data_IF_203210086666
#
_entry.id   IF_203210086666
#
_cell.length_a   1.000
_cell.length_b   1.000
_cell.length_c   1.000
_cell.angle_alpha   90.00
_cell.angle_beta   90.00
_cell.angle_gamma   90.00
#
_symmetry.space_group_name_H-M   'P 1'
#
loop_
_entity.id
_entity.type
_entity.pdbx_description
1 polymer ?
#
# COMPACT_ATOMS: atom_id res chain seq x y z
N UNK A 1 -21.83 -63.02 -31.76
CA UNK A 1 -22.44 -61.99 -31.14
C UNK A 1 -20.85 -61.60 -30.24
N UNK A 2 -20.71 -60.24 -31.23
CA UNK A 2 -19.32 -59.52 -30.83
C UNK A 2 -20.01 -58.71 -29.35
N UNK A 3 -18.38 -59.15 -28.34
CA UNK A 3 -18.90 -58.20 -27.05
C UNK A 3 -18.23 -56.81 -27.39
N UNK A 4 -18.06 -55.91 -27.24
CA UNK A 4 -17.81 -54.33 -26.94
C UNK A 4 -17.31 -54.40 -26.01
N UNK A 5 -15.99 -53.90 -25.79
CA UNK A 5 -15.24 -53.71 -24.39
C UNK A 5 -15.23 -52.47 -24.19
N UNK A 6 -15.96 -51.37 -23.96
CA UNK A 6 -15.96 -50.29 -23.14
C UNK A 6 -15.34 -50.33 -21.97
N UNK A 7 -13.86 -49.55 -22.64
CA UNK A 7 -12.74 -49.09 -21.40
C UNK A 7 -13.12 -47.46 -20.87
N UNK A 8 -13.72 -47.49 -20.19
CA UNK A 8 -13.94 -46.17 -19.20
C UNK A 8 -12.66 -45.96 -18.73
N UNK A 9 -11.80 -44.74 -19.63
CA UNK A 9 -10.72 -44.18 -19.13
C UNK A 9 -11.27 -43.25 -17.61
N UNK A 10 -10.93 -42.96 -16.58
CA UNK A 10 -11.36 -42.35 -15.08
C UNK A 10 -10.10 -41.14 -15.67
N UNK A 11 -10.02 -40.41 -16.23
CA UNK A 11 -9.95 -39.10 -15.89
C UNK A 11 -9.29 -38.49 -14.17
N UNK A 12 -9.04 -39.32 -14.11
CA UNK A 12 -8.78 -38.16 -12.37
C UNK A 12 -8.17 -36.84 -12.83
N UNK A 13 -8.61 -35.98 -12.89
CA UNK A 13 -8.41 -34.38 -13.00
C UNK A 13 -7.53 -34.44 -11.41
N UNK A 14 -6.32 -34.19 -11.31
CA UNK A 14 -5.35 -33.40 -10.28
C UNK A 14 -5.97 -32.36 -10.21
N UNK A 15 -6.62 -31.68 -9.00
CA UNK A 15 -6.89 -30.62 -9.10
C UNK A 15 -5.22 -29.81 -8.36
N UNK A 16 -4.89 -29.22 -8.72
CA UNK A 16 -3.48 -28.45 -8.51
C UNK A 16 -4.06 -27.42 -7.23
N UNK A 17 -3.28 -27.92 -6.17
CA UNK A 17 -3.35 -26.53 -4.73
C UNK A 17 -3.32 -25.51 -4.97
N UNK A 18 -3.92 -24.36 -4.64
CA UNK A 18 -3.43 -22.65 -4.65
C UNK A 18 -2.27 -22.56 -4.04
N UNK A 19 -1.19 -22.06 -4.48
CA UNK A 19 0.13 -21.84 -4.21
C UNK A 19 0.27 -20.12 -4.53
N UNK A 20 0.49 -19.18 -3.52
CA UNK A 20 0.88 -17.80 -2.62
C UNK A 20 1.91 -17.43 -3.89
N UNK A 21 1.62 -16.53 -5.05
CA UNK A 21 2.99 -16.24 -5.82
C UNK A 21 3.74 -15.60 -4.74
N UNK A 22 5.16 -15.73 -5.26
CA UNK A 22 6.77 -14.42 -4.74
C UNK A 22 5.92 -13.38 -4.87
N UNK A 23 6.12 -12.80 -3.93
CA UNK A 23 5.99 -11.31 -3.39
C UNK A 23 6.96 -10.69 -4.57
N UNK A 24 7.02 -9.66 -5.24
CA UNK A 24 7.69 -9.02 -5.57
C UNK A 24 8.29 -7.35 -5.15
N UNK A 25 9.39 -7.10 -4.68
CA UNK A 25 9.88 -6.26 -3.85
C UNK A 25 10.25 -5.21 -4.75
N UNK A 26 9.72 -4.01 -4.05
CA UNK A 26 10.51 -3.09 -5.39
C UNK A 26 10.74 -1.92 -4.43
N UNK A 27 11.94 -1.32 -4.13
CA UNK A 27 12.73 -0.15 -3.37
C UNK A 27 12.30 1.25 -4.32
N UNK A 28 11.71 1.85 -3.37
CA UNK A 28 11.53 3.41 -4.20
C UNK A 28 12.72 4.50 -3.30
N UNK A 29 12.81 5.65 -4.08
CA UNK A 29 13.78 6.58 -3.39
C UNK A 29 12.84 6.88 -1.73
N UNK A 30 12.06 6.79 -1.54
CA UNK A 30 11.43 6.80 -0.24
C UNK A 30 10.17 6.04 0.33
N UNK A 31 10.15 4.64 0.87
CA UNK A 31 9.84 3.65 1.08
C UNK A 31 9.82 2.69 -0.01
N UNK A 32 9.23 1.49 -0.05
CA UNK A 32 9.22 0.15 -1.11
C UNK A 32 7.47 -0.30 -0.88
N UNK A 33 7.74 -1.25 -1.85
CA UNK A 33 6.40 -1.94 -2.27
C UNK A 33 6.74 -3.52 -2.16
N UNK A 34 5.40 -4.38 -2.07
CA UNK A 34 5.62 -5.53 -1.95
C UNK A 34 4.61 -5.84 -2.69
N UNK A 35 4.29 -6.57 -3.81
CA UNK A 35 3.50 -6.91 -4.50
C UNK A 35 2.81 -8.59 -5.24
N UNK A 36 2.24 -9.01 -5.17
CA UNK A 36 1.24 -10.19 -5.71
C UNK A 36 0.56 -9.94 -7.12
N UNK A 37 0.83 -10.58 -8.18
CA UNK A 37 0.02 -10.78 -9.40
C UNK A 37 -1.25 -10.92 -8.47
N UNK A 38 -2.38 -10.71 -9.29
CA UNK A 38 -3.96 -10.66 -8.75
C UNK A 38 -4.16 -12.12 -9.75
N UNK A 39 -4.97 -12.80 -9.16
CA UNK A 39 -5.77 -14.04 -9.82
C UNK A 39 -7.02 -14.50 -9.44
N UNK A 40 -7.81 -15.13 -10.24
CA UNK A 40 -9.24 -15.70 -9.93
C UNK A 40 -9.37 -16.50 -8.63
N UNK A 41 -10.15 -15.89 -7.99
CA UNK A 41 -10.23 -16.41 -6.51
C UNK A 41 -8.90 -15.82 -5.47
N UNK A 42 -8.03 -15.06 -5.52
CA UNK A 42 -8.07 -14.43 -4.56
C UNK A 42 -8.87 -13.19 -3.79
N UNK A 43 -9.28 -12.98 -2.97
CA UNK A 43 -10.01 -12.05 -2.20
C UNK A 43 -9.55 -11.67 -0.81
N UNK A 44 -8.16 -11.17 -0.48
CA UNK A 44 -6.96 -10.77 0.92
C UNK A 44 -5.66 -11.02 -0.13
N UNK A 45 -4.80 -9.99 -0.09
CA UNK A 45 -3.18 -10.67 0.52
C UNK A 45 -2.88 -9.40 2.18
N UNK A 46 -2.34 -10.52 2.76
CA UNK A 46 -1.66 -9.78 4.09
C UNK A 46 -0.06 -9.84 3.82
N UNK A 47 0.67 -8.67 4.22
CA UNK A 47 1.51 -8.62 4.51
C UNK A 47 2.43 -8.26 5.75
N UNK A 48 3.44 -9.11 6.17
CA UNK A 48 4.10 -9.24 6.71
C UNK A 48 5.26 -9.21 7.42
N UNK A 49 6.41 -7.75 7.77
CA UNK A 49 7.49 -8.04 7.80
C UNK A 49 8.80 -7.23 8.40
N UNK A 50 9.85 -7.65 8.65
CA UNK A 50 10.65 -6.78 9.33
C UNK A 50 12.16 -6.20 8.10
N UNK A 51 12.78 -5.19 9.35
CA UNK A 51 13.84 -4.96 8.39
C UNK A 51 15.16 -5.30 9.59
N UNK A 52 16.11 -5.84 9.09
CA UNK A 52 17.36 -6.34 9.31
C UNK A 52 17.38 -7.19 10.76
N UNK A 53 15.62 -7.74 10.88
CA UNK A 53 15.69 -8.80 11.96
C UNK A 53 14.62 -9.78 11.51
N UNK A 54 15.49 -10.98 11.75
CA UNK A 54 13.88 -11.92 11.33
C UNK A 54 12.89 -12.26 12.09
N UNK A 55 12.27 -12.72 10.94
CA UNK A 55 10.70 -13.31 12.10
C UNK A 55 10.50 -14.50 12.89
N UNK A 56 10.08 -14.03 13.74
CA UNK A 56 9.79 -15.32 14.82
C UNK A 56 8.05 -16.14 14.39
N UNK A 57 8.15 -17.04 13.27
CA UNK A 57 7.23 -17.58 12.83
C UNK A 57 6.58 -16.19 12.14
N UNK A 58 4.86 -16.52 12.11
CA UNK A 58 3.96 -15.74 11.68
C UNK A 58 4.12 -14.57 12.75
N UNK A 59 4.57 -13.54 13.12
CA UNK A 59 3.96 -12.05 13.71
C UNK A 59 3.56 -11.33 12.87
N UNK A 60 3.27 -10.53 13.29
CA UNK A 60 2.71 -9.37 12.32
C UNK A 60 3.94 -8.12 12.12
N UNK A 61 5.07 -8.51 12.73
CA UNK A 61 6.29 -7.94 12.08
C UNK A 61 6.12 -6.66 12.31
N UNK A 62 6.75 -5.26 12.20
CA UNK A 62 6.85 -4.05 12.06
C UNK A 62 5.44 -3.34 10.69
N UNK A 63 6.07 -4.03 10.24
CA UNK A 63 4.88 -3.46 8.61
C UNK A 63 3.63 -4.85 8.66
N UNK A 64 2.71 -4.25 8.69
CA UNK A 64 1.75 -5.80 9.08
C UNK A 64 0.38 -4.98 8.38
N UNK A 65 0.10 -4.90 7.20
CA UNK A 65 -1.27 -4.91 6.55
C UNK A 65 -1.97 -5.95 5.84
N UNK A 66 -2.94 -5.78 5.65
CA UNK A 66 -4.45 -6.48 4.90
C UNK A 66 -4.58 -5.56 3.48
N UNK A 67 -4.26 -6.43 2.40
CA UNK A 67 -4.97 -5.65 1.23
C UNK A 67 -6.13 -6.30 0.74
N UNK A 68 -7.32 -5.28 0.45
CA UNK A 68 -8.26 -5.72 0.76
C UNK A 68 -8.77 -5.60 -1.16
N UNK A 69 -8.06 -5.34 -2.10
CA UNK A 69 -8.47 -4.96 -3.67
C UNK A 69 -7.37 -4.95 -4.09
N UNK A 70 -7.54 -5.61 -5.10
CA UNK A 70 -6.15 -5.51 -6.46
C UNK A 70 -6.01 -3.89 -6.74
N UNK A 71 -5.08 -3.35 -7.73
CA UNK A 71 -5.39 -2.46 -8.55
C UNK A 71 -3.97 -2.73 -9.43
N UNK A 72 -4.61 -2.47 -10.66
CA UNK A 72 -3.67 -2.21 -11.93
C UNK A 72 -3.07 -3.93 -11.87
N UNK A 73 -4.15 -4.87 -11.76
CA UNK A 73 -4.01 -6.46 -11.56
C UNK A 73 -2.41 -6.87 -10.48
N UNK A 74 -2.86 -6.40 -9.53
CA UNK A 74 -1.61 -6.32 -8.44
C UNK A 74 -2.42 -6.34 -6.94
N UNK A 75 -1.73 -6.61 -6.08
CA UNK A 75 -2.20 -6.48 -4.59
C UNK A 75 -0.70 -6.04 -4.06
N UNK A 76 -1.02 -4.67 -3.51
CA UNK A 76 -0.03 -4.05 -3.30
C UNK A 76 -0.15 -3.28 -1.93
N UNK A 77 1.36 -4.15 -1.05
CA UNK A 77 1.26 -3.40 -0.15
C UNK A 77 2.75 -2.09 -0.19
N UNK A 78 2.61 -0.49 0.09
CA UNK A 78 3.09 0.12 -0.24
C UNK A 78 3.14 0.57 1.61
N UNK A 79 5.08 0.78 1.69
CA UNK A 79 5.37 1.70 2.52
C UNK A 79 6.13 2.98 2.16
N UNK A 80 5.70 4.42 2.22
CA UNK A 80 6.41 5.34 1.60
C UNK A 80 7.72 6.16 2.69
N UNK A 81 7.91 5.90 3.57
CA UNK A 81 8.85 5.84 4.67
C UNK A 81 10.33 5.65 5.01
N UNK A 82 9.71 4.19 4.67
CA UNK A 82 10.99 3.74 5.06
C UNK A 82 12.26 3.65 3.98
N UNK A 83 13.20 4.67 4.04
CA UNK A 83 14.32 4.74 3.07
C UNK A 83 15.11 3.16 3.46
N UNK A 84 15.21 2.34 2.31
CA UNK A 84 16.06 1.19 2.19
C UNK A 84 17.32 1.29 1.89
N UNK A 85 17.89 0.51 2.28
CA UNK A 85 19.41 0.95 2.16
C UNK A 85 20.44 -0.51 1.49
N UNK A 86 21.31 -0.20 0.58
CA UNK A 86 21.97 -1.51 0.11
C UNK A 86 22.54 -2.76 1.36
N UNK A 87 22.27 -3.54 1.29
CA UNK A 87 22.55 -4.75 2.56
C UNK A 87 21.36 -4.55 3.32
N UNK A 88 20.69 -3.79 3.31
CA UNK A 88 19.33 -4.27 3.99
C UNK A 88 18.54 -5.29 3.99
N UNK A 89 18.10 -6.38 4.57
CA UNK A 89 17.23 -7.57 4.56
C UNK A 89 16.05 -7.19 5.02
N UNK A 90 14.80 -7.45 4.00
CA UNK A 90 13.86 -7.49 4.67
C UNK A 90 13.36 -8.92 4.44
N UNK A 91 12.38 -9.30 6.04
CA UNK A 91 12.25 -10.42 6.34
C UNK A 91 10.51 -10.42 6.24
N UNK A 92 9.95 -11.46 5.66
CA UNK A 92 8.85 -11.43 5.38
C UNK A 92 7.78 -13.09 5.31
N UNK A 93 6.50 -12.74 5.42
CA UNK A 93 5.71 -13.75 5.26
C UNK A 93 4.78 -13.04 4.34
N UNK A 94 4.12 -13.92 3.66
CA UNK A 94 2.60 -13.11 3.03
C UNK A 94 1.25 -14.04 3.55
N UNK A 95 0.03 -13.86 3.20
CA UNK A 95 -0.91 -14.31 3.47
C UNK A 95 -2.03 -13.83 2.47
N UNK A 96 -2.66 -14.84 1.62
CA UNK A 96 -3.78 -15.21 1.02
C UNK A 96 -5.09 -15.67 1.10
N UNK A 97 -6.10 -15.17 1.06
CA UNK A 97 -7.55 -15.77 1.38
C UNK A 97 -7.65 -16.08 -0.01
N UNK A 98 -7.98 -17.39 -0.27
CA UNK A 98 -8.17 -18.06 -1.97
C UNK A 98 -9.76 -18.52 -1.73
N UNK A 99 -10.65 -18.29 -2.64
CA UNK A 99 -12.13 -18.80 -2.64
C UNK A 99 -11.63 -19.20 -4.31
N UNK A 100 -11.96 -20.75 -4.13
CA UNK A 100 -11.63 -22.43 -5.54
C UNK A 100 -12.81 -22.52 -5.88
N UNK A 101 -14.30 -21.36 -5.79
CA UNK A 101 -15.38 -21.55 -6.19
C UNK A 101 -16.20 -22.44 -5.30
N UNK A 102 -16.21 -22.85 -3.80
CA UNK A 102 -16.92 -23.47 -3.01
C UNK A 102 -16.32 -23.15 -1.51
N UNK A 103 -15.12 -22.63 -1.16
CA UNK A 103 -14.66 -22.58 0.09
C UNK A 103 -13.36 -21.43 -0.03
N UNK A 104 -13.74 -20.38 1.30
CA UNK A 104 -12.78 -19.41 1.64
C UNK A 104 -11.50 -20.18 2.19
N UNK A 105 -10.70 -20.50 1.52
CA UNK A 105 -9.10 -21.19 2.18
C UNK A 105 -7.68 -19.94 2.39
N UNK A 106 -6.96 -20.25 3.15
CA UNK A 106 -6.20 -19.21 3.50
C UNK A 106 -4.52 -20.03 3.24
N UNK A 107 -4.10 -18.98 2.46
CA UNK A 107 -2.61 -19.70 2.08
C UNK A 107 -1.34 -18.81 2.49
N UNK A 108 -0.18 -19.07 2.88
CA UNK A 108 0.89 -18.99 3.47
C UNK A 108 2.15 -18.76 2.54
N UNK A 109 3.01 -17.76 2.63
CA UNK A 109 4.17 -17.91 1.78
C UNK A 109 5.46 -17.42 2.76
N UNK A 110 5.88 -18.41 3.43
CA UNK A 110 6.32 -17.91 5.04
C UNK A 110 7.79 -17.99 4.85
N UNK A 111 8.84 -17.17 5.62
CA UNK A 111 10.28 -17.68 6.03
C UNK A 111 10.40 -17.15 4.70
N UNK A 112 10.50 -15.87 3.72
CA UNK A 112 10.50 -14.99 2.54
C UNK A 112 11.88 -14.20 3.48
N UNK A 113 12.85 -13.55 2.60
CA UNK A 113 13.80 -12.41 2.52
C UNK A 113 13.95 -12.18 1.30
N UNK A 114 13.82 -10.59 1.10
CA UNK A 114 14.67 -9.77 0.14
C UNK A 114 15.69 -8.69 0.61
N UNK A 115 16.99 -8.95 0.00
CA UNK A 115 18.20 -8.79 0.20
C UNK A 115 17.92 -6.94 -0.73
N UNK A 116 18.28 -5.93 -0.44
CA UNK A 116 18.65 -5.33 -0.86
C UNK A 116 19.89 -4.84 -2.09
N UNK A 117 19.86 -4.64 -3.15
CA UNK A 117 21.02 -4.07 -4.01
C UNK A 117 21.11 -3.13 -4.76
N UNK A 118 22.34 -2.97 -5.36
CA UNK A 118 22.91 -1.72 -5.78
C UNK A 118 21.74 -1.12 -6.19
N UNK A 119 21.27 -1.94 -7.38
CA UNK A 119 20.38 -1.49 -8.72
C UNK A 119 18.99 -1.48 -7.87
N UNK A 120 19.26 -1.61 -7.25
CA UNK A 120 17.43 -0.80 -5.98
C UNK A 120 17.73 0.32 -5.57
N UNK A 121 18.39 0.56 -5.39
CA UNK A 121 19.17 1.36 -4.46
C UNK A 121 19.48 2.77 -5.23
N UNK A 122 19.62 2.85 -6.49
CA UNK A 122 20.05 3.83 -7.00
C UNK A 122 19.16 4.87 -7.07
N UNK A 123 20.19 5.87 -6.52
CA UNK A 123 19.79 7.40 -5.95
C UNK A 123 20.22 8.24 -7.47
N UNK A 124 18.99 8.72 -7.99
CA UNK A 124 19.14 9.13 -9.06
C UNK A 124 19.68 10.74 -9.23
N UNK A 125 20.98 10.86 -8.86
CA UNK A 125 21.73 12.07 -8.72
C UNK A 125 21.17 13.50 -9.47
N UNK A 126 19.62 13.88 -8.94
CA UNK A 126 19.91 15.47 -9.58
C UNK A 126 20.50 15.94 -9.15
N UNK A 127 21.96 16.14 -9.56
CA UNK A 127 23.11 17.65 -9.54
C UNK A 127 22.66 18.00 -11.37
N UNK A 128 21.76 18.66 -10.74
CA UNK A 128 21.84 20.50 -11.49
C UNK A 128 20.27 20.79 -11.25
N UNK A 129 20.48 22.32 -9.98
CA UNK A 129 19.70 22.97 -9.59
C UNK A 129 20.30 24.38 -10.27
N UNK A 130 19.12 24.41 -11.52
CA UNK A 130 19.35 25.78 -11.49
C UNK A 130 17.16 26.02 -11.34
N UNK A 131 17.50 27.70 -10.92
CA UNK A 131 15.82 28.25 -10.46
C UNK A 131 14.99 28.85 -11.42
N UNK A 132 13.85 28.35 -11.44
CA UNK A 132 12.28 29.17 -12.29
C UNK A 132 12.47 28.98 -13.68
N UNK A 133 12.43 27.94 -14.17
CA UNK A 133 11.34 28.01 -15.37
C UNK A 133 10.59 26.72 -15.56
N UNK A 134 9.47 27.21 -15.57
CA UNK A 134 8.23 25.88 -15.64
C UNK A 134 8.63 25.04 -16.96
N UNK A 135 9.03 23.84 -17.03
CA UNK A 135 9.41 23.20 -18.12
C UNK A 135 8.36 22.89 -18.94
N UNK A 136 8.30 23.97 -20.13
CA UNK A 136 7.52 22.95 -21.33
C UNK A 136 8.54 21.93 -21.60
N UNK A 137 8.08 20.60 -21.75
CA UNK A 137 8.51 19.40 -21.81
C UNK A 137 8.56 19.23 -23.54
N UNK A 138 9.49 19.34 -24.83
CA UNK A 138 10.09 18.91 -25.86
C UNK A 138 10.14 17.74 -25.96
N UNK A 139 8.77 17.33 -26.44
CA UNK A 139 8.54 15.73 -27.04
C UNK A 139 9.52 15.01 -27.85
N UNK A 140 11.20 15.48 -28.12
CA UNK A 140 11.67 14.79 -28.44
C UNK A 140 12.87 14.06 -28.25
N UNK A 141 12.67 14.09 -26.50
CA UNK A 141 13.40 13.10 -26.03
C UNK A 141 13.21 11.96 -26.11
N UNK A 142 14.30 11.35 -25.36
CA UNK A 142 14.14 9.34 -24.95
C UNK A 142 13.04 9.79 -23.17
N UNK A 143 11.88 8.84 -23.61
CA UNK A 143 10.85 8.91 -22.77
C UNK A 143 11.31 8.21 -21.53
N UNK A 144 12.16 8.31 -20.46
CA UNK A 144 12.10 7.67 -18.91
C UNK A 144 10.93 7.13 -18.74
N UNK A 145 11.20 5.97 -18.25
CA UNK A 145 9.56 5.43 -16.68
C UNK A 145 9.48 6.02 -15.94
N UNK A 146 8.48 6.78 -15.39
CA UNK A 146 8.39 7.52 -14.00
C UNK A 146 8.18 6.16 -13.11
N UNK A 147 8.78 6.71 -11.67
CA UNK A 147 8.62 5.70 -10.32
C UNK A 147 7.13 6.31 -9.99
N UNK A 148 6.60 7.18 -9.94
CA UNK A 148 5.22 7.78 -9.85
C UNK A 148 4.20 6.47 -11.18
N UNK A 149 3.27 5.94 -10.19
CA UNK A 149 2.17 5.37 -10.66
C UNK A 149 0.84 6.49 -11.33
N UNK A 150 0.61 6.14 -12.21
CA UNK A 150 -0.28 6.75 -13.57
C UNK A 150 -0.99 6.37 -14.05
N UNK A 151 -2.39 6.75 -14.15
CA UNK A 151 -3.82 6.78 -14.89
C UNK A 151 -3.04 7.03 -16.87
N UNK A 152 -2.53 5.82 -16.99
CA UNK A 152 -1.48 5.99 -18.66
C UNK A 152 0.18 6.34 -18.87
N UNK A 153 0.30 6.38 -19.83
CA UNK A 153 1.39 6.71 -19.84
C UNK A 153 2.09 7.96 -19.72
N UNK A 154 3.01 8.21 -18.79
CA UNK A 154 3.68 9.55 -18.26
C UNK A 154 5.00 9.33 -18.66
N UNK A 155 6.01 10.67 -18.79
CA UNK A 155 7.56 10.30 -18.94
C UNK A 155 7.77 11.12 -17.82
N UNK A 156 9.03 10.23 -16.73
CA UNK A 156 9.80 10.96 -15.72
C UNK A 156 10.17 12.12 -15.77
N UNK A 157 9.49 13.07 -14.77
CA UNK A 157 9.99 14.89 -15.08
C UNK A 157 8.18 15.53 -15.24
N UNK A 158 7.55 14.56 -15.85
CA UNK A 158 6.15 15.48 -16.30
C UNK A 158 5.41 15.78 -14.74
N UNK A 159 4.58 16.98 -15.25
CA UNK A 159 3.71 17.40 -14.57
C UNK A 159 2.14 16.69 -14.14
N UNK A 160 2.34 15.68 -13.25
CA UNK A 160 1.23 14.92 -13.68
C UNK A 160 0.03 15.18 -12.81
N UNK A 161 -0.12 16.17 -11.93
CA UNK A 161 -1.04 16.88 -10.54
C UNK A 161 -0.39 18.50 -10.62
N UNK A 162 -1.52 19.54 -10.14
CA UNK A 162 -1.45 20.41 -9.88
C UNK A 162 -2.48 21.30 -9.22
N UNK A 163 -2.68 21.25 -8.23
CA UNK A 163 -3.48 22.22 -7.51
C UNK A 163 -3.17 23.46 -6.90
N UNK A 164 -3.91 24.75 -7.34
CA UNK A 164 -3.94 26.15 -6.76
C UNK A 164 -4.57 26.04 -5.02
N UNK A 165 -5.47 25.47 -5.32
CA UNK A 165 -6.01 25.29 -3.74
C UNK A 165 -6.69 26.97 -3.69
N UNK A 166 -7.48 26.92 -4.55
CA UNK A 166 -8.62 28.01 -4.94
C UNK A 166 -9.59 27.96 -3.88
N UNK A 167 -9.61 26.47 -3.53
CA UNK A 167 -10.89 25.60 -2.79
C UNK A 167 -10.65 24.24 -2.16
N UNK A 168 -10.47 23.97 -1.30
CA UNK A 168 -10.27 22.23 -0.86
C UNK A 168 -11.64 21.65 -1.90
N UNK A 169 -10.83 20.88 -2.86
CA UNK A 169 -12.18 20.60 -3.79
C UNK A 169 -12.18 18.89 -3.60
N UNK A 170 -13.15 18.31 -2.65
CA UNK A 170 -13.48 16.95 -2.54
C UNK A 170 -13.65 15.93 -3.71
N UNK A 171 -13.58 16.46 -5.05
CA UNK A 171 -13.50 15.60 -5.93
C UNK A 171 -11.70 15.29 -6.31
N UNK A 172 -11.13 16.12 -6.01
CA UNK A 172 -9.60 15.92 -6.22
C UNK A 172 -8.59 15.56 -4.79
N UNK A 173 -9.47 15.86 -3.53
CA UNK A 173 -8.48 15.62 -2.06
C UNK A 173 -9.47 14.85 -2.13
N UNK A 174 -9.10 14.17 -0.95
CA UNK A 174 -9.66 12.92 -0.04
C UNK A 174 -8.46 13.08 1.19
N UNK A 175 -9.49 13.65 2.32
CA UNK A 175 -8.79 14.17 3.87
C UNK A 175 -8.90 12.02 4.29
N UNK A 176 -7.81 11.79 4.71
CA UNK A 176 -7.47 11.17 5.24
C UNK A 176 -8.04 11.25 6.51
N UNK A 177 -8.96 9.98 7.51
CA UNK A 177 -9.23 9.66 8.73
C UNK A 177 -9.22 8.61 9.08
N UNK A 178 -7.78 9.09 10.36
CA UNK A 178 -7.49 7.34 11.20
C UNK A 178 -6.98 7.91 12.43
N UNK A 179 -6.99 6.71 12.99
CA UNK A 179 -6.04 7.06 14.26
C UNK A 179 -4.35 7.32 13.98
N UNK A 180 -3.58 7.19 14.62
CA UNK A 180 -2.55 7.03 14.75
C UNK A 180 -2.09 5.42 15.14
N UNK A 181 -1.49 4.71 14.24
CA UNK A 181 -1.12 3.27 14.67
C UNK A 181 0.05 3.16 14.27
N UNK A 182 0.85 1.95 14.10
CA UNK A 182 1.88 1.59 14.09
C UNK A 182 2.38 1.92 12.64
N UNK A 183 3.55 1.88 12.31
CA UNK A 183 4.77 1.92 13.16
C UNK A 183 5.04 3.43 14.30
N UNK A 184 4.85 4.49 13.88
CA UNK A 184 5.24 5.47 14.40
C UNK A 184 4.44 5.51 15.62
N UNK A 185 3.26 4.95 16.13
CA UNK A 185 2.42 5.27 16.94
C UNK A 185 2.53 6.57 17.67
N UNK A 186 2.20 7.68 16.46
CA UNK A 186 1.72 8.95 17.00
C UNK A 186 0.76 9.02 17.87
N UNK A 187 0.83 10.01 19.19
CA UNK A 187 -0.49 10.34 20.16
C UNK A 187 -1.48 11.15 19.00
N UNK A 188 -1.83 10.51 17.96
CA UNK A 188 -2.84 12.00 17.06
C UNK A 188 -3.69 10.74 16.52
N UNK A 189 -4.81 11.86 16.03
CA UNK A 189 -6.01 11.80 15.25
C UNK A 189 -6.08 12.31 13.79
N UNK A 190 -6.10 11.76 13.01
CA UNK A 190 -6.17 12.45 11.54
C UNK A 190 -7.40 12.69 11.21
N UNK A 191 -7.97 13.90 11.07
CA UNK A 191 -9.89 14.05 10.85
C UNK A 191 -9.76 15.33 9.97
N UNK A 192 -10.93 15.22 8.90
CA UNK A 192 -11.36 16.21 8.12
C UNK A 192 -12.53 17.22 9.22
N UNK A 193 -11.89 18.18 9.48
CA UNK A 193 -12.46 19.32 10.37
C UNK A 193 -12.37 20.65 9.97
N UNK A 194 -12.48 21.50 10.04
CA UNK A 194 -12.40 23.23 9.55
C UNK A 194 -11.80 23.82 10.18
N UNK A 195 -11.34 23.17 11.73
CA UNK A 195 -10.63 23.43 12.75
C UNK A 195 -9.17 22.87 12.46
N UNK A 196 -8.66 21.63 11.78
CA UNK A 196 -7.47 21.28 11.80
C UNK A 196 -7.29 21.28 9.75
N UNK A 197 -7.83 21.30 8.62
CA UNK A 197 -7.49 21.51 7.40
C UNK A 197 -8.90 22.22 6.69
N UNK A 198 -8.26 23.41 5.79
CA UNK A 198 -8.96 24.16 4.88
C UNK A 198 -8.17 25.01 3.94
N UNK A 199 -8.30 26.00 3.36
CA UNK A 199 -7.67 26.78 2.07
C UNK A 199 -7.80 28.18 2.96
N UNK A 200 -6.77 28.88 2.97
CA UNK A 200 -6.14 30.44 3.69
C UNK A 200 -5.20 30.90 2.48
N UNK A 201 -6.02 32.40 2.13
CA UNK A 201 -4.78 32.81 1.08
C UNK A 201 -4.13 32.04 -0.07
N UNK A 202 -4.57 30.95 -1.00
CA UNK A 202 -4.86 30.43 -2.03
C UNK A 202 -3.91 29.05 -1.52
N UNK A 203 -3.53 29.09 -0.13
CA UNK A 203 -2.91 28.31 0.18
C UNK A 203 -3.49 26.99 1.22
N UNK A 204 -3.22 25.76 1.00
CA UNK A 204 -3.82 24.39 2.04
C UNK A 204 -3.16 24.48 3.42
N UNK A 205 -3.92 25.11 4.05
CA UNK A 205 -3.99 25.08 5.68
C UNK A 205 -3.90 23.61 6.33
N UNK A 206 -2.65 23.13 6.48
CA UNK A 206 -3.11 21.88 7.59
C UNK A 206 -2.26 22.19 9.08
N UNK A 207 -2.96 22.81 10.02
CA UNK A 207 -2.62 22.27 11.67
C UNK A 207 -3.48 21.25 12.36
N UNK A 208 -2.58 21.53 12.93
CA UNK A 208 -3.12 20.33 14.56
C UNK A 208 -3.73 21.09 15.31
N UNK A 209 -4.84 20.47 15.97
CA UNK A 209 -5.58 21.37 17.43
C UNK A 209 -5.35 20.53 18.60
N UNK A 210 -5.68 20.93 19.48
CA UNK A 210 -5.63 20.28 20.56
C UNK A 210 -7.05 19.35 20.86
N UNK A 211 -6.95 18.22 21.26
CA UNK A 211 -8.10 17.37 21.37
C UNK A 211 -9.58 18.28 22.51
N UNK A 212 -8.75 18.47 23.30
CA UNK A 212 -9.59 18.83 24.41
C UNK A 212 -10.48 20.29 24.05
N UNK A 213 -9.64 20.98 22.82
CA UNK A 213 -10.25 22.23 22.37
C UNK A 213 -11.51 21.67 21.55
N UNK A 214 -11.60 20.45 20.78
CA UNK A 214 -12.39 19.95 20.21
C UNK A 214 -13.23 19.33 20.44
N UNK A 215 -13.27 18.34 21.34
CA UNK A 215 -14.34 17.21 22.58
C UNK A 215 -14.40 17.64 23.86
N UNK A 216 -14.02 18.97 24.33
CA UNK A 216 -14.14 19.08 25.69
C UNK A 216 -12.71 18.27 26.49
N UNK A 217 -13.00 18.86 27.92
CA UNK A 217 -11.83 18.68 28.48
C UNK A 217 -11.82 16.78 28.93
N UNK A 218 -10.67 16.42 28.94
CA UNK A 218 -10.61 14.71 29.75
C UNK A 218 -10.78 13.93 28.47
N UNK A 219 -10.77 14.24 27.15
CA UNK A 219 -11.26 13.56 25.91
C UNK A 219 -10.42 12.34 26.20
N UNK A 220 -9.06 12.49 25.95
CA UNK A 220 -8.05 11.16 25.76
C UNK A 220 -8.41 10.21 27.10
N UNK A 221 -9.10 10.93 28.16
CA UNK A 221 -9.38 9.98 29.44
C UNK A 221 -10.75 9.29 29.30
N UNK A 222 -11.44 9.70 28.14
CA UNK A 222 -12.71 8.67 28.51
C UNK A 222 -12.86 7.92 27.79
N UNK A 223 -13.55 6.89 27.99
CA UNK A 223 -14.05 5.55 28.52
C UNK A 223 -14.50 4.93 27.24
N UNK A 224 -15.33 6.58 26.69
CA UNK A 224 -16.48 5.99 25.56
C UNK A 224 -15.51 6.69 24.34
N UNK A 225 -14.70 6.11 23.38
CA UNK A 225 -14.17 5.67 21.91
C UNK A 225 -15.33 6.96 21.28
N UNK A 226 -14.08 7.55 20.56
CA UNK A 226 -14.60 8.58 19.46
C UNK A 226 -15.12 7.78 18.02
N UNK A 227 -16.20 7.86 17.91
CA UNK A 227 -16.68 6.89 16.29
C UNK A 227 -16.53 8.25 14.95
N UNK A 228 -15.87 7.88 14.65
CA UNK A 228 -15.10 8.48 13.32
C UNK A 228 -16.44 8.32 12.28
N UNK A 229 -17.61 7.27 12.14
CA UNK A 229 -18.88 6.56 11.71
C UNK A 229 -17.93 6.52 10.04
N UNK A 230 -19.13 6.02 9.32
CA UNK A 230 -18.87 5.25 7.97
C UNK A 230 -17.45 5.75 6.92
N UNK A 231 -17.42 7.05 7.78
CA UNK A 231 -16.24 7.66 5.92
C UNK A 231 -14.84 7.17 7.33
N UNK A 232 -14.42 6.50 8.01
CA UNK A 232 -13.15 6.19 8.78
C UNK A 232 -12.61 5.10 7.65
N UNK A 233 -11.36 4.97 7.76
CA UNK A 233 -10.38 4.03 6.83
C UNK A 233 -9.95 2.86 8.21
N UNK A 234 -11.36 2.13 8.33
CA UNK A 234 -10.59 1.14 9.48
C UNK A 234 -9.99 -0.25 8.57
N UNK A 235 -8.76 -0.04 8.99
CA UNK A 235 -8.10 -1.03 8.96
C UNK A 235 -8.16 -2.12 10.21
N UNK A 236 -9.03 -2.60 10.22
CA UNK A 236 -9.29 -4.26 12.09
C UNK A 236 -10.95 -3.90 11.96
N UNK A 237 -11.19 -5.19 11.09
CA UNK A 237 -12.21 -5.60 11.55
C UNK A 237 -11.97 -6.85 12.79
N UNK A 238 -11.79 -7.17 14.04
CA UNK A 238 -11.73 -7.95 14.52
C UNK A 238 -12.85 -8.52 14.81
N UNK A 239 -12.95 -10.11 15.00
CA UNK A 239 -14.22 -10.99 15.44
C UNK A 239 -15.51 -10.47 14.39
#
# INVERSE_FOLDING_TARGET
MRLLIIVISLLIGVQSEFVVPDAKVEVLPKGFRVSIPDQEGIKLFAFHGKLNEEMEGREGGTFSRDIIKPKNGRWTFVDKITKLKKGDILYYWTYVDYFDGKNKLGYTNDDQKYIVNVDDTSEINYTDVTPHVTPQIDVRGTCTVPVTETEGPVCAGALIFEDTFSHLDDGKWTVEQRYADAPDYEFVMYMKRPETVGVEDSNLKIKPVISDQVFGTNFVYSTKGYDFGDRYLFFCKGK
#
